data_IF_054016742367
#
_entry.id   IF_054016742367
#
_cell.length_a   1.000
_cell.length_b   1.000
_cell.length_c   1.000
_cell.angle_alpha   90.00
_cell.angle_beta   90.00
_cell.angle_gamma   90.00
#
_symmetry.space_group_name_H-M   'P 1'
#
loop_
_entity.id
_entity.type
_entity.pdbx_description
1 polymer ?
#
# COMPACT_ATOMS: atom_id res chain seq x y z
N UNK A 1 11.79 -4.12 -25.32
CA UNK A 1 10.72 -4.90 -25.38
C UNK A 1 9.94 -4.47 -24.58
N UNK A 2 8.64 -4.12 -24.74
CA UNK A 2 7.58 -3.25 -24.13
C UNK A 2 6.62 -5.00 -23.36
N UNK A 3 7.24 -4.46 -22.22
CA UNK A 3 6.64 -5.75 -21.44
C UNK A 3 5.17 -5.78 -20.83
N UNK A 4 4.15 -6.16 -21.22
CA UNK A 4 2.40 -6.56 -20.95
C UNK A 4 2.76 -7.05 -20.20
N UNK A 5 2.51 -6.27 -18.93
CA UNK A 5 2.15 -7.12 -17.62
C UNK A 5 0.85 -7.01 -17.52
N UNK A 6 0.15 -8.31 -16.61
CA UNK A 6 -1.09 -8.29 -16.91
C UNK A 6 -1.57 -7.42 -15.76
N UNK A 7 -2.98 -6.59 -16.83
CA UNK A 7 -3.05 -5.11 -16.59
C UNK A 7 -4.41 -5.47 -14.78
N UNK A 8 -4.41 -6.58 -14.39
CA UNK A 8 -4.94 -6.80 -12.78
C UNK A 8 -3.72 -6.52 -12.29
N UNK A 9 -2.52 -7.11 -12.33
CA UNK A 9 -1.42 -7.12 -11.43
C UNK A 9 -1.07 -5.61 -11.33
N UNK A 10 -1.09 -4.45 -12.68
CA UNK A 10 -0.55 -3.21 -12.87
C UNK A 10 -1.12 -2.45 -11.51
N UNK A 11 -2.82 -2.87 -11.93
CA UNK A 11 -3.52 -2.19 -11.20
C UNK A 11 -3.24 -3.09 -9.61
N UNK A 12 -3.27 -3.77 -8.94
CA UNK A 12 -2.92 -4.37 -7.58
C UNK A 12 -1.23 -3.65 -7.28
N UNK A 13 -0.43 -3.37 -8.05
CA UNK A 13 0.87 -2.98 -7.63
C UNK A 13 0.60 -1.27 -7.85
N UNK A 14 -0.34 -0.66 -8.65
CA UNK A 14 -0.84 0.93 -8.35
C UNK A 14 -1.54 1.33 -7.23
N UNK A 15 -1.91 0.57 -6.67
CA UNK A 15 -2.77 0.97 -5.21
C UNK A 15 -1.59 0.40 -3.95
N UNK A 16 -1.30 1.84 -4.29
CA UNK A 16 -0.15 2.48 -2.54
C UNK A 16 -1.05 2.37 -2.03
N UNK A 17 -1.94 2.91 -1.73
CA UNK A 17 -2.25 3.19 -0.68
C UNK A 17 -2.94 2.01 0.61
N UNK A 18 -3.61 0.73 -0.59
CA UNK A 18 -3.40 -0.51 0.15
C UNK A 18 -2.19 -0.91 0.52
N UNK A 19 -0.79 -1.33 -0.42
CA UNK A 19 0.24 -1.83 -0.23
C UNK A 19 1.04 -1.29 1.34
N UNK A 20 0.73 0.02 1.52
CA UNK A 20 1.19 0.76 2.55
C UNK A 20 0.30 0.13 4.05
N UNK A 21 -0.68 0.13 4.15
CA UNK A 21 -1.64 -0.18 4.49
C UNK A 21 -1.22 -1.82 5.06
N UNK A 22 -1.26 -2.61 4.51
CA UNK A 22 -0.61 -4.11 4.32
C UNK A 22 0.59 -4.56 3.57
N UNK A 23 1.88 -4.27 3.75
CA UNK A 23 2.73 -4.61 3.03
C UNK A 23 2.78 -5.91 2.87
N UNK A 24 2.91 -6.53 3.93
CA UNK A 24 3.69 -7.94 3.42
C UNK A 24 2.21 -9.06 2.82
N UNK A 25 1.24 -8.70 2.83
CA UNK A 25 -0.15 -8.93 2.84
C UNK A 25 -0.31 -8.74 0.71
N UNK A 26 -0.26 -7.53 0.84
CA UNK A 26 -0.29 -7.07 -0.34
C UNK A 26 0.82 -7.43 -1.44
N UNK A 27 2.16 -7.36 -1.40
CA UNK A 27 3.25 -8.36 -2.01
C UNK A 27 2.93 -9.95 -1.94
N UNK A 28 2.31 -10.65 -0.59
CA UNK A 28 2.05 -11.93 -1.54
C UNK A 28 1.55 -11.80 -2.29
N UNK A 29 0.06 -11.38 -2.31
CA UNK A 29 -1.28 -10.95 -3.54
C UNK A 29 -0.24 -11.05 -5.06
N UNK A 30 0.06 -10.00 -5.05
CA UNK A 30 1.18 -9.73 -6.10
C UNK A 30 1.97 -10.64 -6.90
N UNK A 31 2.93 -11.36 -5.71
CA UNK A 31 3.56 -12.99 -6.05
C UNK A 31 2.55 -13.96 -6.40
N UNK A 32 1.29 -14.18 -5.98
CA UNK A 32 0.78 -15.26 -6.23
C UNK A 32 -0.07 -14.87 -7.43
N UNK A 33 -0.20 -13.61 -7.63
CA UNK A 33 -0.64 -13.02 -9.08
C UNK A 33 0.25 -13.19 -10.13
N UNK A 34 1.26 -13.14 -10.37
CA UNK A 34 2.77 -13.65 -10.81
C UNK A 34 2.95 -14.90 -11.45
N UNK A 35 2.72 -15.53 -10.39
CA UNK A 35 3.10 -17.29 -10.66
C UNK A 35 1.46 -17.89 -11.16
N UNK A 36 0.85 -17.23 -10.65
CA UNK A 36 -0.98 -17.59 -11.41
C UNK A 36 -0.58 -16.92 -12.99
N UNK A 37 -0.49 -15.88 -13.55
CA UNK A 37 -0.08 -15.59 -14.65
C UNK A 37 0.67 -16.77 -15.77
N UNK A 38 1.34 -16.89 -14.84
CA UNK A 38 2.87 -17.60 -15.41
C UNK A 38 2.43 -19.10 -15.61
N UNK A 39 1.76 -19.75 -14.50
CA UNK A 39 0.97 -21.20 -15.03
C UNK A 39 0.03 -21.42 -16.26
N UNK A 40 -0.47 -19.58 -15.97
CA UNK A 40 -1.36 -19.37 -17.29
C UNK A 40 -1.30 -19.67 -18.21
N UNK A 41 0.74 -19.43 -18.59
CA UNK A 41 1.29 -19.02 -19.54
C UNK A 41 0.74 -17.86 -20.18
N UNK A 42 0.48 -16.50 -19.48
CA UNK A 42 0.39 -15.23 -20.07
C UNK A 42 1.65 -14.24 -20.08
N UNK A 43 2.82 -14.99 -19.19
CA UNK A 43 3.73 -14.29 -19.09
C UNK A 43 4.77 -15.73 -19.18
N UNK A 44 6.34 -15.16 -19.27
CA UNK A 44 7.67 -15.91 -19.46
C UNK A 44 8.17 -16.69 -18.11
N UNK A 45 8.88 -17.23 -18.37
CA UNK A 45 9.68 -17.01 -16.61
C UNK A 45 10.51 -16.04 -16.19
N UNK A 46 11.44 -15.05 -17.41
CA UNK A 46 11.65 -13.79 -17.07
C UNK A 46 10.73 -12.63 -16.98
N UNK A 47 9.70 -12.57 -17.35
CA UNK A 47 8.65 -11.52 -16.83
C UNK A 47 7.80 -11.86 -15.80
N UNK A 48 8.17 -13.05 -15.04
CA UNK A 48 7.43 -13.63 -14.11
C UNK A 48 8.90 -13.15 -12.56
N UNK A 49 10.15 -13.26 -12.94
CA UNK A 49 11.18 -12.63 -11.99
C UNK A 49 10.98 -11.44 -11.59
N UNK A 50 10.65 -10.65 -12.72
CA UNK A 50 10.67 -9.08 -13.18
C UNK A 50 9.74 -8.86 -12.17
N UNK A 51 8.43 -9.56 -11.92
CA UNK A 51 6.83 -9.07 -11.34
C UNK A 51 7.37 -9.59 -9.87
N UNK A 52 8.10 -10.64 -9.29
CA UNK A 52 8.56 -10.97 -8.23
C UNK A 52 9.27 -10.16 -7.56
N UNK A 53 10.47 -9.58 -8.30
CA UNK A 53 11.10 -8.56 -7.57
C UNK A 53 10.10 -7.37 -7.68
N UNK A 54 9.08 -7.04 -8.82
CA UNK A 54 8.79 -5.46 -8.56
C UNK A 54 8.26 -6.00 -7.03
N UNK A 55 7.35 -6.79 -6.57
CA UNK A 55 6.60 -7.24 -5.58
C UNK A 55 7.25 -7.11 -4.64
N UNK A 56 8.47 -7.55 -4.33
CA UNK A 56 9.51 -7.17 -3.33
C UNK A 56 9.97 -5.94 -3.36
N UNK A 57 10.66 -5.28 -4.46
CA UNK A 57 10.70 -3.99 -4.09
C UNK A 57 9.32 -2.90 -3.75
N UNK A 58 8.32 -2.98 -3.97
CA UNK A 58 6.98 -2.64 -3.71
C UNK A 58 6.58 -2.81 -2.00
N UNK A 59 7.09 -4.22 -1.36
CA UNK A 59 7.01 -4.47 -0.10
C UNK A 59 7.75 -3.45 0.21
N UNK A 60 9.22 -3.45 0.29
CA UNK A 60 10.33 -2.47 1.01
C UNK A 60 10.07 -1.07 0.95
N UNK A 61 9.20 -0.75 0.07
CA UNK A 61 8.67 0.73 -0.11
C UNK A 61 7.92 0.73 0.62
N UNK A 62 6.54 -0.07 0.88
CA UNK A 62 5.67 0.23 1.57
C UNK A 62 6.15 0.05 2.92
N UNK A 63 6.89 -0.74 3.62
CA UNK A 63 7.21 -0.63 4.65
C UNK A 63 7.67 0.45 5.23
N UNK A 64 8.49 0.94 4.42
CA UNK A 64 9.10 2.28 5.07
C UNK A 64 8.16 3.29 5.20
N UNK A 65 7.10 3.56 4.13
CA UNK A 65 6.41 4.20 4.46
C UNK A 65 5.14 3.67 5.13
N UNK A 66 5.00 3.12 5.83
CA UNK A 66 3.48 2.04 6.76
C UNK A 66 4.75 2.72 7.84
N UNK A 67 6.01 2.54 8.43
CA UNK A 67 6.96 3.15 9.58
C UNK A 67 6.47 5.11 9.57
N UNK A 68 6.62 5.55 8.20
CA UNK A 68 6.09 6.70 8.34
C UNK A 68 4.87 7.36 8.82
N UNK A 69 4.08 6.72 8.25
CA UNK A 69 2.62 6.66 8.21
C UNK A 69 2.28 6.40 10.00
N UNK A 70 2.92 5.47 10.68
CA UNK A 70 2.66 5.35 11.98
C UNK A 70 3.40 6.51 12.97
N UNK A 71 4.72 6.73 12.56
CA UNK A 71 5.37 8.01 13.20
C UNK A 71 4.71 9.86 13.22
N UNK A 72 3.98 9.62 11.95
CA UNK A 72 2.78 10.94 11.23
C UNK A 72 1.34 10.54 12.17
N UNK A 73 1.36 9.50 12.78
CA UNK A 73 0.48 8.81 13.32
C UNK A 73 -0.99 9.42 12.71
N UNK A 74 -0.89 9.06 11.17
CA UNK A 74 -1.96 8.81 10.20
C UNK A 74 -2.61 7.42 10.49
N UNK A 75 -2.11 6.65 10.87
CA UNK A 75 -2.39 5.41 11.19
C UNK A 75 -2.95 5.08 12.84
N UNK A 76 -2.51 5.77 13.45
CA UNK A 76 -2.68 6.30 14.96
C UNK A 76 -5.01 6.65 15.03
N UNK A 77 -5.45 6.79 13.91
CA UNK A 77 -6.91 6.96 14.02
C UNK A 77 -7.46 5.44 13.28
N UNK A 78 -6.91 4.44 12.83
CA UNK A 78 -7.47 3.17 12.53
C UNK A 78 -7.78 2.15 13.82
N UNK A 79 -7.43 2.65 15.23
CA UNK A 79 -7.61 1.77 16.75
C UNK A 79 -8.97 2.79 17.03
N UNK A 80 -9.65 3.67 16.09
CA UNK A 80 -10.91 4.17 16.58
C UNK A 80 -11.75 3.13 16.29
N UNK A 81 -12.31 2.25 17.20
CA UNK A 81 -13.22 1.42 17.15
C UNK A 81 -14.17 2.03 17.15
N UNK A 82 -15.33 1.49 16.17
CA UNK A 82 -16.51 2.28 15.63
C UNK A 82 -17.79 2.44 17.18
N UNK A 83 -17.11 3.47 18.35
CA UNK A 83 -17.56 3.70 19.68
C UNK A 83 -17.91 5.26 19.34
N UNK A 84 -17.41 6.12 18.94
CA UNK A 84 -17.18 7.22 18.62
C UNK A 84 -17.87 7.86 17.35
N UNK A 85 -19.74 7.61 17.51
CA UNK A 85 -20.02 8.02 16.15
C UNK A 85 -20.16 9.83 16.33
N UNK A 86 -19.82 10.23 15.64
CA UNK A 86 -19.84 11.78 15.08
C UNK A 86 -19.55 12.87 15.56
N UNK A 87 -18.02 13.07 15.73
CA UNK A 87 -17.47 14.29 15.50
C UNK A 87 -16.07 14.25 14.73
N UNK A 88 -16.70 14.96 13.21
CA UNK A 88 -15.60 15.29 12.71
C UNK A 88 -14.80 16.04 13.53
N UNK A 89 -13.55 16.23 14.02
CA UNK A 89 -12.43 17.14 14.22
C UNK A 89 -11.87 18.18 13.48
N UNK A 90 -12.61 19.20 13.25
CA UNK A 90 -12.40 20.31 12.53
C UNK A 90 -11.02 20.65 12.66
N UNK A 91 -10.15 20.82 12.22
CA UNK A 91 -8.86 21.38 13.04
C UNK A 91 -8.78 22.71 14.00
N UNK A 92 -7.85 21.84 14.80
CA UNK A 92 -7.50 23.33 16.17
C UNK A 92 -6.52 23.96 15.52
N UNK A 93 -6.95 25.08 15.19
CA UNK A 93 -5.94 25.78 14.82
C UNK A 93 -4.70 26.38 15.93
N UNK A 94 -3.37 26.11 15.65
CA UNK A 94 -2.23 26.28 16.86
C UNK A 94 -2.59 27.78 17.15
N UNK A 95 -2.42 28.01 17.65
CA UNK A 95 -1.93 29.73 18.18
C UNK A 95 -3.12 30.93 18.27
N UNK A 96 -3.48 31.24 19.27
CA UNK A 96 -3.86 32.67 20.12
C UNK A 96 -4.17 32.49 21.63
N UNK A 97 -3.15 32.26 22.09
CA UNK A 97 -2.60 33.03 23.36
C UNK A 97 -2.68 34.29 23.37
N UNK A 98 -3.31 35.24 23.10
CA UNK A 98 -3.35 36.41 23.38
C UNK A 98 -3.97 36.90 24.41
N UNK A 99 -3.33 36.90 25.25
CA UNK A 99 -3.91 37.80 26.98
C UNK A 99 -4.20 39.42 26.94
N UNK A 100 -5.69 39.54 27.23
CA UNK A 100 -5.76 40.89 27.85
C UNK A 100 -7.36 40.69 28.30
#
# INVERSE_FOLDING_TARGET
MAILLPPAWVAELDDRFALVTDPDGRSAVLAEMAKAAHRRREIDAGELCEMLELAEAARLWALLEHEEAWDLELFRFENFSDQDHGRILVGRTPGKDIVA
#
